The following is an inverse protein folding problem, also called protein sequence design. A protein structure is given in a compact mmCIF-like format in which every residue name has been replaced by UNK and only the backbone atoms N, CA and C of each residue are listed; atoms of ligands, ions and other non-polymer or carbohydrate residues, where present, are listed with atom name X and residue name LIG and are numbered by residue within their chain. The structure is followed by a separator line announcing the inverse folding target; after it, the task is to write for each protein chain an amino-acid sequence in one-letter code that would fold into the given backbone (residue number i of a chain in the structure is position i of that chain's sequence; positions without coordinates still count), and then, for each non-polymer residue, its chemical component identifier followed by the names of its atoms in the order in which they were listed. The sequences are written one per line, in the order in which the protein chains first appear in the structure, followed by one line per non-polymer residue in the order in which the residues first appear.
data_IF_519261228648
#
_entry.id   IF_519261228648
#
_cell.length_a   1.000
_cell.length_b   1.000
_cell.length_c   1.000
_cell.angle_alpha   90.00
_cell.angle_beta   90.00
_cell.angle_gamma   90.00
#
_symmetry.space_group_name_H-M   'P 1'
#
loop_
_entity.id
_entity.type
_entity.pdbx_description
1 polymer ?
#
# COMPACT_ATOMS: atom_id res chain seq x y z
N UNK A 1 -11.20 24.78 13.24
CA UNK A 1 -13.10 25.16 13.46
C UNK A 1 -12.97 26.48 13.35
N UNK A 2 -12.62 27.10 14.43
CA UNK A 2 -12.75 28.48 14.95
C UNK A 2 -12.18 29.47 13.09
N UNK A 3 -10.82 29.36 13.06
CA UNK A 3 -10.28 29.88 11.41
C UNK A 3 -11.26 29.93 10.31
N UNK A 4 -11.77 28.66 10.69
CA UNK A 4 -12.96 28.19 9.26
C UNK A 4 -13.88 28.62 9.24
N UNK A 5 -14.83 28.87 10.44
CA UNK A 5 -15.82 29.71 10.90
C UNK A 5 -15.71 31.33 10.90
N UNK A 6 -14.30 31.58 11.04
CA UNK A 6 -14.08 32.91 11.42
C UNK A 6 -14.13 33.78 9.41
N UNK A 7 -14.00 33.04 8.74
CA UNK A 7 -13.42 33.25 7.25
C UNK A 7 -14.89 33.57 6.54
N UNK A 8 -15.64 35.09 6.47
CA UNK A 8 -16.65 35.47 5.96
C UNK A 8 -16.63 34.64 4.37
N UNK A 9 -15.41 34.34 3.20
CA UNK A 9 -15.32 34.41 1.85
C UNK A 9 -15.36 32.69 2.22
N UNK A 10 -16.06 32.04 0.73
CA UNK A 10 -16.33 30.76 0.75
C UNK A 10 -14.73 30.52 -0.22
N UNK A 11 -13.64 31.27 -0.59
CA UNK A 11 -12.68 31.26 -0.95
C UNK A 11 -11.28 31.04 0.29
N UNK A 12 -11.80 31.76 1.25
CA UNK A 12 -11.19 31.93 2.69
C UNK A 12 -11.54 30.70 3.18
N UNK A 13 -12.93 30.30 2.94
CA UNK A 13 -13.24 28.73 3.48
C UNK A 13 -12.12 27.56 3.51
N UNK A 14 -11.87 28.11 1.98
CA UNK A 14 -11.15 26.78 0.84
C UNK A 14 -9.64 26.73 1.58
N UNK A 15 -9.01 27.80 1.50
CA UNK A 15 -7.53 27.84 2.19
C UNK A 15 -7.13 27.26 3.37
N UNK A 16 -8.27 27.72 4.45
CA UNK A 16 -8.11 26.99 5.90
C UNK A 16 -8.20 25.80 5.51
N UNK A 17 -9.11 24.77 4.96
CA UNK A 17 -9.27 23.64 4.63
C UNK A 17 -8.38 22.89 3.91
N UNK A 18 -7.56 23.50 2.68
CA UNK A 18 -6.52 22.79 2.26
C UNK A 18 -5.29 22.79 2.85
N UNK A 19 -4.65 23.96 3.99
CA UNK A 19 -3.84 24.15 4.67
C UNK A 19 -4.05 22.99 6.04
N UNK A 20 -5.21 22.69 6.55
CA UNK A 20 -5.42 21.88 7.50
C UNK A 20 -5.31 20.19 6.84
N UNK A 21 -5.51 20.08 5.61
CA UNK A 21 -5.93 18.67 5.17
C UNK A 21 -6.91 18.29 5.22
N UNK A 22 -8.24 19.12 5.55
CA UNK A 22 -9.52 18.55 6.21
C UNK A 22 -10.64 18.81 4.90
N UNK A 23 -11.33 17.82 4.24
CA UNK A 23 -12.67 18.37 3.38
C UNK A 23 -13.62 19.05 3.91
N UNK A 24 -14.65 19.59 3.00
CA UNK A 24 -15.74 20.10 3.71
C UNK A 24 -17.09 19.00 4.16
N UNK A 25 -16.86 18.31 3.53
CA UNK A 25 -17.69 16.96 4.19
C UNK A 25 -17.27 16.81 5.36
N UNK A 26 -15.75 16.84 6.05
CA UNK A 26 -16.04 16.57 7.53
C UNK A 26 -16.17 17.87 8.22
N UNK A 27 -15.79 19.15 7.46
CA UNK A 27 -16.53 20.10 8.46
C UNK A 27 -17.54 20.41 8.50
N UNK A 28 -18.49 20.20 7.45
CA UNK A 28 -19.81 19.91 7.96
C UNK A 28 -20.53 18.95 8.60
N UNK A 29 -19.84 17.64 8.62
CA UNK A 29 -20.07 16.59 9.90
C UNK A 29 -20.19 17.42 11.33
N UNK A 30 -18.80 17.51 11.41
CA UNK A 30 -18.29 18.57 12.50
C UNK A 30 -19.10 19.48 12.86
N UNK A 31 -19.88 20.41 11.94
CA UNK A 31 -20.17 21.51 12.38
C UNK A 31 -21.90 21.03 12.76
N UNK A 32 -22.30 20.39 12.70
CA UNK A 32 -23.91 19.63 12.47
C UNK A 32 -23.35 18.45 14.18
N UNK A 33 -22.16 18.16 14.39
CA UNK A 33 -22.08 17.27 15.79
C UNK A 33 -22.08 18.60 16.84
N UNK A 34 -21.01 19.24 17.06
CA UNK A 34 -21.03 20.72 17.48
C UNK A 34 -22.50 21.09 18.11
N UNK A 35 -23.64 21.47 16.99
CA UNK A 35 -24.47 22.51 17.02
C UNK A 35 -25.21 21.75 17.77
N UNK A 36 -25.51 20.02 17.28
CA UNK A 36 -26.35 19.06 18.32
C UNK A 36 -25.89 19.13 19.76
N UNK A 37 -24.47 19.03 19.65
CA UNK A 37 -23.91 18.81 21.31
C UNK A 37 -23.20 17.39 21.34
N UNK A 38 -23.44 16.57 20.02
CA UNK A 38 -22.79 14.93 20.13
C UNK A 38 -21.70 14.99 19.37
N UNK A 39 -20.43 16.15 19.21
CA UNK A 39 -19.27 16.21 18.78
C UNK A 39 -18.55 14.65 20.33
N UNK A 40 -18.04 14.18 19.82
CA UNK A 40 -17.46 13.12 20.72
C UNK A 40 -18.45 12.08 21.13
N UNK A 41 -19.48 11.94 21.31
CA UNK A 41 -20.58 11.27 21.90
C UNK A 41 -20.84 9.96 21.57
N UNK A 42 -20.15 9.80 20.38
CA UNK A 42 -20.65 8.93 19.85
C UNK A 42 -19.85 7.43 20.07
N UNK A 43 -20.23 6.53 20.90
CA UNK A 43 -19.61 4.87 21.51
C UNK A 43 -19.14 4.53 19.71
N UNK A 44 -18.03 4.11 20.59
CA UNK A 44 -16.92 3.57 19.18
C UNK A 44 -18.04 2.76 18.96
N UNK A 45 -18.28 2.10 17.52
CA UNK A 45 -19.20 1.28 16.54
C UNK A 45 -18.95 -0.19 17.61
N UNK A 46 -19.83 -1.20 17.28
CA UNK A 46 -19.92 -2.29 18.12
C UNK A 46 -18.77 -3.06 18.01
N UNK A 47 -18.23 -3.69 18.53
CA UNK A 47 -16.52 -4.88 18.63
C UNK A 47 -16.81 -5.42 17.21
N UNK A 48 -16.14 -5.58 16.37
CA UNK A 48 -16.39 -6.32 15.34
C UNK A 48 -15.99 -8.31 16.22
N UNK A 49 -17.50 -8.59 15.64
CA UNK A 49 -18.21 -10.20 15.81
C UNK A 49 -17.05 -11.14 15.32
N UNK A 50 -17.51 -12.58 15.61
CA UNK A 50 -16.38 -13.40 15.58
C UNK A 50 -16.84 -13.68 13.44
N UNK A 51 -17.75 -13.62 13.37
CA UNK A 51 -17.42 -13.28 11.45
C UNK A 51 -17.00 -12.22 10.52
N UNK A 52 -16.62 -11.42 11.84
CA UNK A 52 -15.83 -10.31 11.33
C UNK A 52 -14.31 -10.24 11.20
N UNK A 53 -14.08 -10.87 12.48
CA UNK A 53 -12.49 -11.38 12.11
C UNK A 53 -11.84 -13.07 11.65
N UNK A 54 -12.98 -13.91 11.06
CA UNK A 54 -12.92 -14.78 10.14
C UNK A 54 -12.41 -14.21 8.88
N UNK A 55 -13.55 -13.06 8.39
CA UNK A 55 -13.32 -12.30 7.03
C UNK A 55 -12.13 -11.55 7.21
N UNK A 56 -11.90 -10.97 8.17
CA UNK A 56 -10.19 -10.36 8.72
C UNK A 56 -9.00 -11.62 8.14
N UNK A 57 -9.40 -12.64 8.80
CA UNK A 57 -8.04 -13.69 8.70
C UNK A 57 -7.89 -14.02 7.30
N UNK A 58 -9.08 -14.25 6.39
CA UNK A 58 -9.18 -15.12 5.18
C UNK A 58 -8.69 -13.58 4.27
N UNK A 59 -8.77 -12.63 5.11
CA UNK A 59 -7.83 -11.72 3.44
C UNK A 59 -6.69 -11.44 3.85
N UNK A 60 -6.24 -11.72 5.48
CA UNK A 60 -4.81 -12.09 5.88
C UNK A 60 -4.09 -12.84 4.72
N UNK A 61 -4.49 -14.17 5.37
CA UNK A 61 -4.03 -15.55 4.27
C UNK A 61 -4.18 -15.53 2.69
N UNK A 62 -4.91 -14.93 2.42
CA UNK A 62 -5.17 -14.64 0.75
C UNK A 62 -3.93 -13.74 0.31
N UNK A 63 -3.95 -12.52 1.30
CA UNK A 63 -2.27 -12.00 0.91
C UNK A 63 -1.20 -12.37 1.23
N UNK A 64 -1.02 -13.30 2.21
CA UNK A 64 0.54 -13.69 2.51
C UNK A 64 0.43 -14.90 1.35
N UNK A 65 -0.34 -15.31 0.82
CA UNK A 65 -0.67 -16.55 -0.04
C UNK A 65 -0.05 -15.99 -1.92
N UNK A 66 0.05 -14.64 -1.60
CA UNK A 66 -0.07 -14.24 -2.97
C UNK A 66 1.33 -13.19 -2.76
N UNK A 67 1.76 -12.69 -2.08
CA UNK A 67 2.88 -12.31 -1.76
C UNK A 67 4.34 -13.70 -1.69
N UNK A 68 3.87 -15.16 -1.22
CA UNK A 68 4.31 -16.18 -0.82
C UNK A 68 4.38 -16.76 -2.50
N UNK A 69 3.78 -16.69 -3.35
CA UNK A 69 3.44 -16.87 -5.33
C UNK A 69 4.19 -15.88 -5.85
N UNK A 70 3.99 -15.43 -5.16
CA UNK A 70 5.11 -13.99 -6.43
C UNK A 70 6.80 -13.92 -5.99
N UNK A 71 7.27 -13.99 -4.97
CA UNK A 71 8.77 -14.68 -4.06
C UNK A 71 9.38 -15.95 -4.85
N UNK A 72 7.85 -16.55 -4.85
CA UNK A 72 8.33 -17.91 -5.40
C UNK A 72 8.72 -17.88 -7.03
N UNK A 73 7.78 -17.10 -8.02
CA UNK A 73 7.93 -17.11 -9.23
C UNK A 73 9.46 -15.86 -9.57
N UNK A 74 9.62 -15.63 -8.07
CA UNK A 74 10.89 -14.87 -8.68
C UNK A 74 12.06 -15.58 -8.58
N UNK A 75 11.98 -16.52 -7.34
CA UNK A 75 12.87 -17.30 -7.43
C UNK A 75 13.12 -18.59 -8.48
N UNK A 76 12.03 -18.78 -9.01
CA UNK A 76 12.03 -19.44 -10.27
C UNK A 76 12.82 -19.25 -11.23
N UNK A 77 12.16 -17.64 -11.80
CA UNK A 77 13.08 -16.98 -12.68
C UNK A 77 14.29 -16.86 -12.37
N UNK A 78 15.06 -16.23 -11.12
CA UNK A 78 16.69 -16.68 -10.98
C UNK A 78 17.04 -17.71 -11.42
N UNK A 79 16.46 -18.80 -10.93
CA UNK A 79 17.10 -19.96 -10.93
C UNK A 79 17.50 -20.64 -13.04
N UNK A 80 16.24 -19.92 -13.44
CA UNK A 80 16.23 -19.90 -15.03
C UNK A 80 17.36 -19.37 -15.18
N UNK A 81 17.41 -18.17 -14.81
CA UNK A 81 18.52 -17.37 -15.37
C UNK A 81 19.78 -17.59 -14.94
N UNK A 82 20.60 -18.48 -13.61
CA UNK A 82 21.64 -18.67 -13.23
C UNK A 82 22.15 -19.75 -14.69
N UNK A 83 21.08 -20.89 -14.60
CA UNK A 83 21.14 -21.92 -15.67
C UNK A 83 21.66 -21.48 -16.73
N UNK A 84 21.04 -20.48 -17.25
CA UNK A 84 21.35 -19.48 -18.69
C UNK A 84 22.89 -19.07 -18.24
N UNK A 85 23.22 -18.69 -17.57
CA UNK A 85 24.85 -17.77 -17.65
C UNK A 85 25.87 -18.47 -17.10
N UNK A 86 25.05 -20.01 -16.60
CA UNK A 86 26.35 -21.06 -16.68
C UNK A 86 26.64 -21.45 -17.85
N UNK A 87 25.21 -21.77 -18.93
CA UNK A 87 25.59 -22.51 -20.12
C UNK A 87 26.37 -21.57 -20.89
N UNK A 88 26.29 -20.08 -21.24
CA UNK A 88 26.76 -19.24 -21.74
C UNK A 88 28.39 -19.64 -21.35
N UNK A 89 29.12 -19.07 -20.05
CA UNK A 89 30.00 -19.52 -19.40
C UNK A 89 30.80 -20.60 -19.79
N UNK A 90 30.43 -21.94 -19.85
CA UNK A 90 30.82 -23.02 -20.22
C UNK A 90 31.29 -22.69 -21.95
N UNK A 91 30.02 -22.35 -22.88
CA UNK A 91 30.23 -22.19 -23.88
C UNK A 91 31.21 -20.98 -24.55
N UNK A 92 31.59 -20.27 -23.83
CA UNK A 92 32.53 -19.02 -24.16
C UNK A 92 34.01 -19.61 -23.34
N UNK A 93 34.41 -20.80 -22.61
CA UNK A 93 35.11 -21.33 -21.96
C UNK A 93 35.37 -22.12 -22.76
N UNK A 94 34.78 -23.09 -23.47
CA UNK A 94 34.82 -24.28 -24.56
C UNK A 94 35.80 -23.91 -25.80
N UNK A 95 34.61 -22.47 -26.10
CA UNK A 95 35.42 -21.76 -27.53
C UNK A 95 36.69 -21.14 -26.99
N UNK A 96 37.30 -20.68 -25.99
CA UNK A 96 38.03 -19.60 -26.04
C UNK A 96 39.50 -20.74 -25.78
N UNK A 97 39.36 -22.15 -25.28
CA UNK A 97 40.33 -23.52 -25.39
C UNK A 97 40.42 -23.81 -26.76
N UNK A 98 39.41 -23.55 -27.49
CA UNK A 98 39.46 -24.19 -29.08
C UNK A 98 40.86 -23.22 -29.26
N UNK A 99 40.22 -21.83 -29.75
CA UNK A 99 41.58 -20.80 -30.13
C UNK A 99 42.97 -20.12 -29.56
N UNK A 100 43.13 -21.45 -28.49
CA UNK A 100 44.70 -21.08 -28.10
C UNK A 100 45.69 -22.27 -28.84
N UNK A 101 46.50 -21.30 -30.18
CA UNK A 101 47.54 -22.01 -30.46
C UNK A 101 48.68 -23.18 -29.87
N UNK A 102 48.77 -24.58 -30.39
CA UNK A 102 49.29 -25.47 -29.60
C UNK A 102 50.88 -25.28 -29.49
N UNK A 103 51.61 -24.86 -28.77
CA UNK A 103 53.00 -24.86 -28.84
C UNK A 103 53.79 -25.94 -29.29
#
# INVERSE_FOLDING_TARGET
MAAYRAADTPTGRGEVMRREGVYQSLVWRWGQQIDAGTLGTKRPGPKATGKDKAKIRVRELEAQLERAKDRNRTLEELVVTQGKCLALHVDVSVHGSANSPKF
#
